data_IF_026246499172
#
_entry.id   IF_026246499172
#
_cell.length_a   1.000
_cell.length_b   1.000
_cell.length_c   1.000
_cell.angle_alpha   90.00
_cell.angle_beta   90.00
_cell.angle_gamma   90.00
#
_symmetry.space_group_name_H-M   'P 1'
#
loop_
_entity.id
_entity.type
_entity.pdbx_description
1 polymer ?
#
# COMPACT_ATOMS: atom_id res chain seq x y z
N UNK A 1 9.47 -29.65 -1.89
CA UNK A 1 8.93 -30.96 -0.92
C UNK A 1 9.41 -30.78 0.08
N UNK A 2 10.80 -30.34 0.53
CA UNK A 2 11.89 -30.24 1.67
C UNK A 2 10.72 -28.70 2.15
N UNK A 3 10.27 -27.16 1.37
CA UNK A 3 10.07 -26.75 2.15
C UNK A 3 8.21 -26.70 2.57
N UNK A 4 7.99 -27.88 2.60
CA UNK A 4 6.07 -27.89 3.22
C UNK A 4 6.44 -28.74 4.12
N UNK A 5 7.25 -29.34 4.27
CA UNK A 5 7.48 -29.92 5.97
C UNK A 5 8.12 -29.05 7.06
N UNK A 6 9.32 -28.06 6.51
CA UNK A 6 8.97 -27.19 6.86
C UNK A 6 8.26 -26.18 7.60
N UNK A 7 7.36 -25.71 6.89
CA UNK A 7 6.22 -25.10 7.16
C UNK A 7 5.25 -26.12 7.90
N UNK A 8 4.87 -27.17 7.85
CA UNK A 8 4.27 -27.30 8.76
C UNK A 8 4.98 -27.47 10.56
N UNK A 9 6.32 -27.83 10.20
CA UNK A 9 6.63 -27.93 11.55
C UNK A 9 7.01 -26.62 12.24
N UNK A 10 6.82 -25.09 11.55
CA UNK A 10 6.66 -24.00 11.62
C UNK A 10 5.20 -23.45 11.82
N UNK A 11 4.46 -24.53 12.64
CA UNK A 11 2.75 -24.28 13.17
C UNK A 11 3.13 -22.28 14.19
N UNK A 12 2.99 -21.50 13.14
CA UNK A 12 2.72 -20.12 13.64
C UNK A 12 1.84 -19.89 15.10
N UNK A 13 2.04 -19.96 15.81
CA UNK A 13 1.31 -19.93 16.97
C UNK A 13 -0.03 -18.37 16.40
N UNK A 14 -1.16 -18.01 16.91
CA UNK A 14 -1.83 -17.20 16.50
C UNK A 14 -0.72 -15.93 17.19
N UNK A 15 -0.67 -15.45 16.24
CA UNK A 15 -0.23 -13.90 16.42
C UNK A 15 -0.66 -13.29 17.78
N UNK A 16 -0.01 -12.72 18.89
CA UNK A 16 -0.54 -11.92 19.98
C UNK A 16 -1.26 -10.55 19.79
N UNK A 17 -2.39 -9.85 19.38
CA UNK A 17 -2.62 -9.46 19.24
C UNK A 17 -3.24 -8.06 20.28
N UNK A 18 -3.34 -7.02 20.38
CA UNK A 18 -4.13 -6.22 20.66
C UNK A 18 -5.32 -5.60 20.48
N UNK A 19 -6.07 -5.12 21.13
CA UNK A 19 -7.74 -4.24 21.12
C UNK A 19 -7.13 -2.92 20.36
N UNK A 20 -7.92 -2.67 19.47
CA UNK A 20 -7.65 -1.58 18.66
C UNK A 20 -8.10 -0.27 19.85
N UNK A 21 -9.33 -0.56 20.01
CA UNK A 21 -10.38 0.82 21.29
C UNK A 21 -10.41 -0.54 22.10
N UNK A 22 -10.87 0.49 23.30
CA UNK A 22 -11.70 -0.35 24.46
C UNK A 22 -12.99 -1.38 23.79
N UNK A 23 -13.38 -1.91 24.90
CA UNK A 23 -14.68 -3.27 24.28
C UNK A 23 -16.01 -2.13 24.23
N UNK A 24 -16.19 -1.23 24.59
CA UNK A 24 -17.66 -0.41 24.94
C UNK A 24 -17.68 0.29 23.54
N UNK A 25 -16.28 1.16 23.54
CA UNK A 25 -16.28 1.74 22.03
C UNK A 25 -16.43 0.75 20.84
N UNK A 26 -15.86 -0.28 20.82
CA UNK A 26 -15.51 -1.52 19.97
C UNK A 26 -17.40 -2.00 19.30
N UNK A 27 -18.16 -1.74 20.77
CA UNK A 27 -19.49 -2.49 20.86
C UNK A 27 -20.21 -1.30 19.87
N UNK A 28 -19.89 -0.16 20.55
CA UNK A 28 -20.95 0.82 19.91
C UNK A 28 -20.48 1.08 18.39
N UNK A 29 -19.22 1.35 18.07
CA UNK A 29 -18.86 1.68 16.32
C UNK A 29 -19.46 -0.01 15.70
N UNK A 30 -19.11 -0.99 15.98
CA UNK A 30 -19.91 -2.28 15.80
C UNK A 30 -21.31 -1.75 15.47
N UNK A 31 -22.10 -1.74 16.40
CA UNK A 31 -23.68 -1.12 15.89
C UNK A 31 -23.46 -0.47 15.34
N UNK A 32 -23.19 1.03 14.99
CA UNK A 32 -23.14 1.76 13.96
C UNK A 32 -22.83 1.24 12.69
N UNK A 33 -21.92 0.60 12.17
CA UNK A 33 -21.32 -0.32 11.40
C UNK A 33 -22.65 -1.21 10.99
N UNK A 34 -23.20 -1.87 11.74
CA UNK A 34 -24.18 -3.17 11.67
C UNK A 34 -25.56 -2.46 10.47
N UNK A 35 -25.52 -0.97 11.47
CA UNK A 35 -26.61 -0.36 10.68
C UNK A 35 -26.76 -0.05 10.02
N UNK A 36 -25.40 0.89 9.20
CA UNK A 36 -25.22 1.15 8.52
C UNK A 36 -24.86 0.51 6.95
N UNK A 37 -24.98 -0.94 7.28
CA UNK A 37 -24.66 -2.44 6.25
C UNK A 37 -26.77 -2.15 5.28
N UNK A 38 -27.09 -2.29 6.39
CA UNK A 38 -28.77 -2.19 6.05
C UNK A 38 -29.88 -0.91 6.00
N UNK A 39 -28.65 0.04 6.22
CA UNK A 39 -29.20 1.63 5.60
C UNK A 39 -29.32 1.62 3.78
N UNK A 40 -30.50 2.06 3.94
CA UNK A 40 -31.07 2.18 2.41
C UNK A 40 -29.75 3.17 1.35
N UNK A 41 -28.92 3.09 0.33
CA UNK A 41 -28.58 4.56 -0.41
C UNK A 41 -29.09 5.18 -0.65
N UNK A 42 -29.11 6.31 0.62
CA UNK A 42 -29.24 7.66 0.05
C UNK A 42 -28.41 8.88 -1.00
N UNK A 43 -29.00 8.50 -1.80
CA UNK A 43 -28.64 8.88 -2.92
C UNK A 43 -29.18 10.52 -3.48
N UNK A 44 -29.38 11.00 -2.31
CA UNK A 44 -30.06 12.64 -2.77
C UNK A 44 -28.75 13.15 -3.37
N UNK A 45 -28.73 13.56 -5.31
CA UNK A 45 -28.32 13.94 -6.07
C UNK A 45 -27.95 15.52 -6.12
N UNK A 46 -29.24 15.88 -4.99
CA UNK A 46 -28.70 17.20 -5.39
C UNK A 46 -28.37 17.52 -4.56
N UNK A 47 -26.81 18.96 -5.22
CA UNK A 47 -26.01 19.42 -4.78
C UNK A 47 -25.56 21.06 -5.28
N UNK A 48 -25.50 21.91 -3.98
CA UNK A 48 -25.66 23.18 -3.96
C UNK A 48 -24.51 23.63 -4.90
N UNK A 49 -24.40 24.98 -5.35
CA UNK A 49 -23.38 25.72 -6.27
C UNK A 49 -21.92 24.79 -5.77
N UNK A 50 -21.70 25.46 -4.73
CA UNK A 50 -20.81 25.22 -3.68
C UNK A 50 -19.65 24.22 -3.54
N UNK A 51 -20.96 22.87 -3.81
CA UNK A 51 -20.93 21.05 -3.00
C UNK A 51 -20.67 20.95 -4.28
N UNK A 52 -20.91 21.62 -5.33
CA UNK A 52 -20.67 20.90 -6.82
C UNK A 52 -19.67 21.60 -7.25
N UNK A 53 -19.03 22.95 -6.87
CA UNK A 53 -17.23 23.05 -6.78
C UNK A 53 -16.22 22.05 -6.08
N UNK A 54 -16.75 21.82 -4.46
CA UNK A 54 -16.06 21.32 -4.09
C UNK A 54 -16.13 20.04 -5.02
N UNK A 55 -16.48 19.30 -5.26
CA UNK A 55 -16.88 17.89 -5.77
C UNK A 55 -16.06 17.50 -6.85
N UNK A 56 -16.15 18.89 -7.85
CA UNK A 56 -15.37 19.27 -9.17
C UNK A 56 -13.92 19.34 -9.04
N UNK A 57 -13.49 20.26 -8.14
CA UNK A 57 -12.01 20.19 -7.43
C UNK A 57 -11.36 19.22 -7.09
N UNK A 58 -12.09 18.22 -5.67
CA UNK A 58 -11.52 16.76 -5.63
C UNK A 58 -11.72 16.15 -6.68
N UNK A 59 -12.38 15.97 -7.53
CA UNK A 59 -11.79 15.03 -9.14
C UNK A 59 -10.94 15.65 -9.26
N UNK A 60 -10.39 17.00 -9.96
CA UNK A 60 -9.27 17.02 -10.53
C UNK A 60 -8.67 17.55 -9.78
N UNK A 61 -8.33 17.59 -8.66
CA UNK A 61 -7.08 17.20 -8.05
C UNK A 61 -6.57 15.84 -8.04
N UNK A 62 -7.23 14.91 -7.40
CA UNK A 62 -7.43 13.54 -7.56
C UNK A 62 -6.79 12.93 -8.69
N UNK A 63 -7.18 13.13 -10.64
CA UNK A 63 -7.01 12.98 -11.56
C UNK A 63 -5.26 13.38 -11.64
N UNK A 64 -5.37 14.12 -11.05
CA UNK A 64 -4.05 15.28 -11.61
C UNK A 64 -2.75 13.80 -10.95
N UNK A 65 -3.13 13.78 -9.12
CA UNK A 65 -2.39 13.16 -8.28
C UNK A 65 -2.13 11.80 -8.43
N UNK A 66 -3.16 11.35 -9.75
CA UNK A 66 -3.37 9.91 -9.46
C UNK A 66 -2.60 9.40 -11.08
N UNK A 67 -1.64 10.22 -11.76
CA UNK A 67 -1.03 10.08 -13.13
C UNK A 67 -0.62 9.11 -13.23
N UNK A 68 0.60 9.09 -12.23
CA UNK A 68 1.49 8.20 -11.74
C UNK A 68 2.08 7.52 -10.53
N UNK A 69 2.86 6.21 -9.98
CA UNK A 69 3.34 6.50 -8.87
C UNK A 69 4.01 6.94 -8.16
N UNK A 70 4.87 7.90 -8.57
CA UNK A 70 5.43 8.98 -8.01
C UNK A 70 4.60 10.62 -7.56
N UNK A 71 3.73 10.74 -8.50
CA UNK A 71 2.66 11.36 -8.15
C UNK A 71 2.08 11.36 -6.71
N UNK A 72 1.35 10.10 -7.08
CA UNK A 72 0.49 9.36 -6.09
C UNK A 72 1.14 9.60 -4.40
N UNK A 73 2.53 8.78 -4.57
CA UNK A 73 3.29 8.79 -3.35
C UNK A 73 3.68 10.23 -2.89
N UNK A 74 3.80 10.97 -3.50
CA UNK A 74 4.24 12.58 -3.48
C UNK A 74 3.06 12.95 -2.16
N UNK A 75 2.04 12.83 -3.21
CA UNK A 75 0.42 12.98 -2.85
C UNK A 75 0.16 12.92 -0.99
N UNK A 76 0.53 11.76 -0.44
CA UNK A 76 0.40 10.91 0.67
C UNK A 76 1.37 11.61 1.27
N UNK A 77 2.30 11.60 1.30
CA UNK A 77 3.11 12.37 2.12
C UNK A 77 3.36 13.50 2.43
N UNK A 78 3.06 14.63 1.30
CA UNK A 78 2.13 15.97 1.47
C UNK A 78 1.22 15.94 2.31
N UNK A 79 0.62 15.07 2.20
CA UNK A 79 -1.20 14.87 2.83
C UNK A 79 -1.14 14.98 4.60
N UNK A 80 -0.22 13.91 4.37
CA UNK A 80 0.57 13.80 6.10
C UNK A 80 1.18 14.85 6.91
N UNK A 81 1.67 15.34 6.11
CA UNK A 81 2.87 16.53 6.77
C UNK A 81 1.86 17.71 6.98
N UNK A 82 0.74 18.02 6.38
CA UNK A 82 -0.71 19.04 6.76
C UNK A 82 -1.42 18.47 8.23
N UNK A 83 -1.79 16.82 8.07
CA UNK A 83 -2.72 16.39 8.75
C UNK A 83 -1.94 14.66 9.35
N UNK A 84 -0.67 14.96 10.43
CA UNK A 84 0.06 14.24 10.74
C UNK A 84 -0.85 12.76 12.02
N UNK A 85 -1.84 13.46 11.97
CA UNK A 85 -2.50 12.56 13.11
C UNK A 85 -3.72 11.36 12.40
N UNK A 86 -3.51 11.41 10.61
CA UNK A 86 -3.87 10.62 9.75
C UNK A 86 -2.93 9.79 8.98
N UNK A 87 -2.72 8.86 10.27
CA UNK A 87 -1.37 8.09 10.84
C UNK A 87 -1.38 7.12 8.93
N UNK A 88 -2.20 6.59 8.21
CA UNK A 88 -2.98 5.81 7.04
C UNK A 88 -1.51 6.57 5.95
N UNK A 89 -2.08 7.94 5.93
CA UNK A 89 -1.11 8.83 4.63
C UNK A 89 0.25 8.17 4.61
N UNK A 90 0.63 8.45 6.00
CA UNK A 90 2.69 8.01 5.87
C UNK A 90 2.85 6.87 5.42
N UNK A 91 1.96 5.46 6.59
CA UNK A 91 2.19 4.27 5.91
C UNK A 91 1.86 4.02 4.13
N UNK A 92 0.79 5.11 3.84
CA UNK A 92 0.78 4.62 2.36
C UNK A 92 1.45 4.86 1.64
N UNK A 93 2.56 6.09 1.85
CA UNK A 93 3.35 6.94 1.54
C UNK A 93 4.74 5.78 0.97
N UNK A 94 4.73 5.26 2.26
CA UNK A 94 6.31 4.49 2.42
C UNK A 94 5.65 3.01 1.47
N UNK A 95 4.59 2.29 2.01
CA UNK A 95 4.31 1.35 1.20
C UNK A 95 3.73 1.73 -0.58
N UNK A 96 3.82 2.68 -1.32
CA UNK A 96 3.59 3.06 -1.98
C UNK A 96 4.52 2.99 -2.98
N UNK A 97 5.86 3.64 -2.11
CA UNK A 97 7.77 3.52 -2.44
C UNK A 97 7.82 2.12 -2.74
N UNK A 98 7.80 0.97 -2.18
CA UNK A 98 7.63 -0.35 -2.57
C UNK A 98 7.13 -0.51 -3.59
N UNK A 99 5.69 -0.30 -3.93
CA UNK A 99 4.96 -0.09 -5.72
C UNK A 99 5.52 0.07 -6.48
N UNK A 100 6.21 1.36 -6.55
CA UNK A 100 7.34 2.20 -7.33
C UNK A 100 8.68 0.76 -7.96
N UNK A 101 9.42 0.62 -6.90
CA UNK A 101 10.64 -0.15 -7.11
C UNK A 101 10.32 -1.46 -7.59
N UNK A 102 8.71 -2.00 -7.03
CA UNK A 102 8.20 -3.63 -7.88
C UNK A 102 7.95 -3.10 -9.48
N UNK A 103 7.29 -2.11 -9.44
CA UNK A 103 7.07 -1.72 -11.18
C UNK A 103 8.63 -1.46 -11.85
N UNK A 104 9.19 -0.61 -11.74
CA UNK A 104 10.79 -0.05 -12.14
C UNK A 104 11.41 -1.69 -12.19
N UNK A 105 11.35 -2.72 -11.22
CA UNK A 105 11.98 -3.87 -11.30
C UNK A 105 12.08 -5.02 -12.34
N UNK A 106 10.79 -4.89 -13.02
CA UNK A 106 10.41 -5.75 -14.27
C UNK A 106 11.25 -5.08 -15.36
N UNK A 107 11.67 -4.02 -15.49
CA UNK A 107 12.68 -3.22 -16.35
C UNK A 107 14.10 -3.48 -15.95
N UNK A 108 14.28 -3.84 -14.58
CA UNK A 108 15.95 -3.74 -13.95
C UNK A 108 16.65 -5.10 -14.65
N UNK A 109 17.51 -5.01 -14.84
CA UNK A 109 18.67 -6.02 -15.71
C UNK A 109 18.91 -7.49 -14.59
N UNK A 110 18.06 -7.07 -13.16
CA UNK A 110 17.66 -8.49 -12.68
C UNK A 110 16.41 -9.25 -12.83
N UNK A 111 15.84 -8.62 -13.51
CA UNK A 111 14.12 -8.86 -14.19
C UNK A 111 14.28 -9.82 -15.49
N UNK A 112 15.01 -9.21 -16.37
CA UNK A 112 15.01 -9.28 -17.75
C UNK A 112 14.79 -11.20 -18.31
N UNK A 113 16.10 -11.78 -17.28
CA UNK A 113 15.18 -13.10 -17.49
C UNK A 113 14.70 -13.95 -16.93
N UNK A 114 13.82 -13.06 -15.96
CA UNK A 114 12.39 -14.19 -15.19
C UNK A 114 11.43 -14.09 -16.16
N UNK A 115 11.33 -13.14 -16.57
CA UNK A 115 9.94 -12.51 -17.33
C UNK A 115 10.16 -12.28 -18.60
N UNK A 116 9.49 -12.70 -19.85
CA UNK A 116 9.80 -12.24 -20.82
C UNK A 116 8.98 -10.83 -21.22
N UNK A 117 8.79 -10.10 -22.23
CA UNK A 117 8.56 -8.69 -22.41
C UNK A 117 7.16 -8.12 -22.04
N UNK A 118 6.34 -9.42 -22.56
CA UNK A 118 4.71 -9.01 -22.68
C UNK A 118 4.10 -9.53 -21.39
N UNK A 119 4.87 -10.45 -20.40
CA UNK A 119 4.85 -10.82 -18.91
C UNK A 119 4.81 -9.43 -18.12
N UNK A 120 6.20 -8.90 -17.86
CA UNK A 120 6.60 -7.58 -17.80
C UNK A 120 5.58 -6.70 -17.88
N UNK A 121 5.33 -6.26 -18.65
CA UNK A 121 3.95 -5.50 -19.64
C UNK A 121 2.89 -5.86 -18.36
N UNK A 122 2.57 -6.85 -18.68
CA UNK A 122 1.47 -7.65 -17.96
C UNK A 122 1.30 -7.16 -16.53
N UNK A 123 2.31 -7.38 -15.64
CA UNK A 123 2.27 -7.38 -14.02
C UNK A 123 2.59 -5.65 -14.06
N UNK A 124 2.89 -4.98 -14.79
CA UNK A 124 3.45 -3.65 -14.82
C UNK A 124 2.14 -2.72 -14.82
N UNK A 125 1.18 -3.12 -15.80
CA UNK A 125 -0.51 -2.89 -16.24
C UNK A 125 -1.44 -3.23 -14.69
N UNK A 126 -0.71 -4.09 -14.87
CA UNK A 126 -1.63 -4.87 -13.03
C UNK A 126 -1.53 -4.36 -11.73
N UNK A 127 0.19 -4.11 -11.47
CA UNK A 127 0.37 -3.28 -10.46
C UNK A 127 0.09 -1.45 -10.61
N UNK A 128 -0.51 -0.70 -11.88
CA UNK A 128 -0.39 0.32 -12.04
C UNK A 128 -1.72 0.07 -11.82
N UNK A 129 -2.95 -0.56 -12.43
CA UNK A 129 -4.03 -0.52 -12.23
C UNK A 129 -4.44 -0.56 -10.98
N UNK A 130 -4.19 -1.36 -10.01
CA UNK A 130 -4.24 -1.99 -8.92
C UNK A 130 -4.03 -0.59 -7.69
N UNK A 131 -3.10 0.17 -8.18
CA UNK A 131 -2.60 1.25 -7.18
C UNK A 131 -3.13 2.68 -7.44
N UNK A 132 -3.50 2.88 -8.94
CA UNK A 132 -4.72 4.24 -8.83
C UNK A 132 -5.99 3.58 -8.82
N UNK A 133 -6.18 2.22 -8.78
CA UNK A 133 -7.57 2.32 -8.14
C UNK A 133 -7.83 2.50 -6.66
N UNK A 134 -6.58 2.46 -6.01
CA UNK A 134 -6.63 2.63 -4.79
C UNK A 134 -6.82 3.68 -4.04
N UNK A 135 -5.32 4.66 -5.50
CA UNK A 135 -5.03 5.91 -4.98
C UNK A 135 -7.19 6.83 -5.35
N UNK A 136 -7.81 6.05 -6.09
CA UNK A 136 -8.76 6.95 -6.90
C UNK A 136 -9.80 6.41 -5.70
N UNK A 137 -9.91 5.87 -4.53
CA UNK A 137 -10.82 5.50 -3.78
C UNK A 137 -10.36 6.32 -2.17
N UNK A 138 -8.82 6.14 -1.86
CA UNK A 138 -8.08 6.81 -0.90
C UNK A 138 -8.25 8.13 -0.37
N UNK A 139 -8.00 8.79 -1.71
CA UNK A 139 -7.22 10.44 -1.42
C UNK A 139 -8.66 10.95 -1.65
N UNK A 140 -9.60 10.83 -2.37
CA UNK A 140 -10.93 11.63 -2.32
C UNK A 140 -11.10 11.80 -0.62
N UNK A 141 -11.11 11.07 -0.01
CA UNK A 141 -11.46 11.11 1.55
C UNK A 141 -10.43 11.89 2.89
N UNK A 142 -9.46 12.05 1.78
CA UNK A 142 -8.47 12.60 2.49
C UNK A 142 -8.78 14.29 2.12
N UNK A 143 -9.09 14.42 1.10
CA UNK A 143 -9.56 15.51 1.04
C UNK A 143 -10.33 16.19 1.41
N UNK A 144 -11.35 15.20 1.49
CA UNK A 144 -13.16 15.28 2.48
C UNK A 144 -12.54 16.03 3.48
N UNK A 145 -11.96 15.24 4.34
CA UNK A 145 -11.49 15.28 6.09
C UNK A 145 -10.67 16.92 5.69
N UNK A 146 -9.41 17.24 4.85
CA UNK A 146 -9.10 18.27 5.10
C UNK A 146 -10.19 19.46 5.17
N UNK A 147 -11.23 19.42 4.51
CA UNK A 147 -12.49 20.25 4.15
C UNK A 147 -13.17 20.23 5.53
N UNK A 148 -13.88 19.16 5.84
CA UNK A 148 -14.60 18.25 6.74
C UNK A 148 -13.84 19.37 8.42
N UNK A 149 -12.52 19.33 8.57
CA UNK A 149 -11.85 20.11 9.28
C UNK A 149 -11.79 21.83 9.43
N UNK A 150 -12.27 22.03 8.36
CA UNK A 150 -12.36 23.82 8.22
C UNK A 150 -13.89 24.20 8.11
N UNK A 151 -14.72 23.71 7.52
CA UNK A 151 -15.99 23.88 7.20
C UNK A 151 -17.19 23.10 7.98
N UNK A 152 -17.08 21.89 8.32
CA UNK A 152 -18.10 21.15 9.40
C UNK A 152 -18.95 20.56 8.19
N UNK A 153 -17.72 19.77 7.18
CA UNK A 153 -18.46 19.32 6.27
C UNK A 153 -19.12 17.82 6.32
N UNK A 154 -20.29 17.14 6.41
CA UNK A 154 -21.07 16.32 6.75
C UNK A 154 -20.08 15.07 5.79
N UNK A 155 -18.89 14.37 5.90
CA UNK A 155 -18.53 13.74 5.21
C UNK A 155 -19.27 12.81 4.58
N UNK A 156 -20.86 11.92 5.33
CA UNK A 156 -21.14 10.89 4.31
C UNK A 156 -21.70 10.95 3.38
N UNK A 157 -22.31 12.32 3.16
CA UNK A 157 -22.98 12.51 1.67
C UNK A 157 -22.04 12.77 0.70
N UNK A 158 -20.45 12.77 0.66
CA UNK A 158 -19.97 13.07 0.08
C UNK A 158 -19.31 11.51 -0.60
N UNK A 159 -19.16 10.50 0.75
CA UNK A 159 -18.31 9.27 -0.02
C UNK A 159 -19.29 8.93 -1.07
N UNK A 160 -20.65 8.37 -1.29
CA UNK A 160 -21.19 8.32 -2.30
C UNK A 160 -20.65 8.40 -3.45
N UNK A 161 -20.50 9.80 -3.61
CA UNK A 161 -20.25 10.32 -4.67
C UNK A 161 -18.65 10.29 -5.27
N UNK A 162 -18.06 9.58 -4.41
CA UNK A 162 -16.68 8.89 -5.05
C UNK A 162 -16.05 7.67 -4.50
N UNK A 163 -17.76 7.08 -4.73
CA UNK A 163 -17.80 5.80 -4.69
C UNK A 163 -17.12 4.87 -3.36
N UNK A 164 -16.89 5.63 -2.60
CA UNK A 164 -16.28 4.68 -1.14
C UNK A 164 -17.05 4.44 -0.79
N UNK A 165 -17.01 3.14 0.22
CA UNK A 165 -17.80 2.10 0.78
C UNK A 165 -18.75 3.00 1.86
N UNK A 166 -19.57 2.31 2.12
CA UNK A 166 -20.40 3.23 3.27
C UNK A 166 -19.82 2.43 4.14
N UNK A 167 -18.89 1.75 4.84
CA UNK A 167 -18.00 1.33 5.57
C UNK A 167 -17.04 2.63 6.00
N UNK A 168 -16.74 3.58 5.72
CA UNK A 168 -15.73 4.29 5.64
C UNK A 168 -16.52 5.59 6.37
N UNK A 169 -18.13 5.29 6.70
CA UNK A 169 -18.54 7.10 6.93
C UNK A 169 -18.73 7.07 8.52
N UNK A 170 -19.21 5.54 9.55
CA UNK A 170 -19.24 5.86 10.78
C UNK A 170 -17.73 5.78 11.05
N UNK A 171 -16.51 5.92 10.25
CA UNK A 171 -15.45 5.40 10.82
C UNK A 171 -14.89 7.05 10.78
N UNK A 172 -15.41 7.70 9.63
CA UNK A 172 -14.46 9.12 9.61
C UNK A 172 -15.46 10.22 10.89
N UNK A 173 -16.83 10.26 10.73
CA UNK A 173 -17.45 10.15 11.96
C UNK A 173 -17.03 10.42 13.42
N UNK A 174 -16.44 8.98 13.55
CA UNK A 174 -15.94 9.00 14.92
C UNK A 174 -14.71 9.37 14.93
N UNK A 175 -13.72 9.58 13.73
CA UNK A 175 -12.46 10.32 13.76
C UNK A 175 -12.73 11.54 13.82
N UNK A 176 -13.35 12.00 13.32
CA UNK A 176 -13.69 13.75 13.71
C UNK A 176 -14.27 14.09 14.90
N UNK A 177 -14.95 13.18 15.34
CA UNK A 177 -15.34 13.34 16.95
C UNK A 177 -13.99 13.10 17.95
N UNK A 178 -13.91 12.13 17.70
CA UNK A 178 -12.41 11.40 18.59
C UNK A 178 -11.38 11.19 17.73
N UNK A 179 -10.16 12.08 17.66
CA UNK A 179 -9.37 11.47 16.58
C UNK A 179 -8.23 10.04 17.14
N UNK A 180 -8.58 8.74 16.46
CA UNK A 180 -7.73 7.57 17.08
C UNK A 180 -7.16 7.26 15.43
N UNK A 181 -5.99 7.54 15.43
CA UNK A 181 -5.24 7.34 14.47
C UNK A 181 -4.93 5.26 14.16
N UNK A 182 -5.15 4.76 15.06
CA UNK A 182 -4.81 3.07 14.75
C UNK A 182 -5.99 2.83 13.98
N UNK A 183 -7.19 3.35 14.71
CA UNK A 183 -8.69 2.89 14.12
C UNK A 183 -8.71 3.29 12.24
N UNK A 184 -8.81 4.73 12.30
CA UNK A 184 -8.77 5.17 11.23
C UNK A 184 -7.56 4.54 10.34
N UNK A 185 -6.66 4.12 10.42
CA UNK A 185 -5.60 3.49 9.55
C UNK A 185 -6.09 1.94 9.12
N UNK A 186 -6.25 1.21 10.45
CA UNK A 186 -6.89 -0.41 10.02
C UNK A 186 -8.08 0.16 9.13
N UNK A 187 -9.04 0.82 9.27
CA UNK A 187 -10.07 0.92 8.58
C UNK A 187 -9.95 1.48 7.44
N UNK A 188 -9.25 2.52 6.77
CA UNK A 188 -8.54 2.55 5.48
C UNK A 188 -8.00 1.46 4.87
N UNK A 189 -7.07 0.27 5.62
CA UNK A 189 -6.54 -0.94 5.02
C UNK A 189 -7.70 -1.55 4.69
N UNK A 190 -8.45 -1.86 5.65
CA UNK A 190 -9.79 -2.86 5.24
C UNK A 190 -10.39 -2.63 4.49
N UNK A 191 -10.56 -1.15 4.35
CA UNK A 191 -11.54 -0.63 2.91
C UNK A 191 -10.73 -0.99 1.83
N UNK A 192 -9.26 -0.10 1.32
CA UNK A 192 -8.33 -0.44 0.26
C UNK A 192 -8.24 -1.68 -0.24
N UNK A 193 -8.01 -3.31 0.82
CA UNK A 193 -8.10 -4.37 0.45
C UNK A 193 -9.04 -5.09 0.27
N UNK A 194 -10.59 -4.83 0.47
CA UNK A 194 -11.46 -5.31 0.36
C UNK A 194 -12.19 -4.59 -1.15
N UNK A 195 -11.74 -3.18 -1.36
CA UNK A 195 -12.29 -2.51 -2.70
C UNK A 195 -11.61 -3.43 -3.68
N UNK A 196 -10.05 -3.40 -3.10
CA UNK A 196 -9.04 -4.51 -4.26
C UNK A 196 -9.43 -5.62 -4.62
N UNK A 197 -10.38 -6.54 -3.80
CA UNK A 197 -10.77 -7.92 -3.84
C UNK A 197 -12.07 -7.80 -4.80
N UNK A 198 -13.08 -6.83 -4.22
CA UNK A 198 -14.24 -6.99 -5.24
C UNK A 198 -14.28 -6.46 -6.54
N UNK A 199 -13.28 -5.35 -6.87
CA UNK A 199 -13.76 -4.16 -7.99
C UNK A 199 -12.42 -4.47 -8.99
N UNK A 200 -11.50 -5.25 -8.86
CA UNK A 200 -10.16 -5.64 -9.68
C UNK A 200 -9.88 -6.72 -9.78
N UNK A 201 -9.42 -7.60 -8.44
CA UNK A 201 -9.10 -8.85 -8.76
C UNK A 201 -10.27 -10.32 -8.18
N UNK A 202 -11.68 -9.97 -8.62
CA UNK A 202 -12.44 -11.36 -8.65
C UNK A 202 -12.79 -11.02 -10.34
N UNK A 203 -12.47 -10.10 -11.01
CA UNK A 203 -13.38 -9.43 -12.27
C UNK A 203 -12.86 -9.52 -13.36
N UNK A 204 -11.85 -10.51 -13.20
CA UNK A 204 -10.72 -9.76 -14.40
C UNK A 204 -9.80 -11.60 -14.59
N UNK A 205 -9.10 -11.17 -15.22
CA UNK A 205 -7.89 -12.21 -16.00
C UNK A 205 -6.54 -12.14 -14.97
N UNK A 206 -6.94 -10.76 -13.87
CA UNK A 206 -5.27 -11.00 -12.68
C UNK A 206 -5.81 -11.63 -12.06
N UNK A 207 -6.90 -12.31 -11.66
CA UNK A 207 -6.77 -13.55 -10.86
C UNK A 207 -5.17 -14.67 -11.01
N UNK A 208 -5.64 -15.11 -12.34
CA UNK A 208 -4.19 -15.69 -12.75
C UNK A 208 -2.99 -15.43 -12.67
N UNK A 209 -3.06 -13.58 -13.02
CA UNK A 209 -1.92 -13.10 -13.09
C UNK A 209 -1.40 -12.88 -11.93
N UNK A 210 -2.16 -13.14 -10.67
CA UNK A 210 -1.66 -12.81 -9.21
C UNK A 210 -1.04 -14.03 -9.01
N UNK A 211 -2.16 -15.82 -9.12
CA UNK A 211 -1.61 -17.06 -8.67
C UNK A 211 -0.27 -16.99 -9.32
N UNK A 212 0.10 -16.33 -10.58
CA UNK A 212 1.10 -16.81 -11.24
C UNK A 212 2.37 -15.99 -10.56
N UNK A 213 2.30 -14.43 -9.93
CA UNK A 213 3.14 -13.73 -9.06
C UNK A 213 3.16 -14.25 -7.98
N UNK A 214 2.66 -14.72 -6.89
CA UNK A 214 2.49 -15.75 -5.73
C UNK A 214 3.71 -16.58 -5.97
N UNK A 215 3.34 -17.74 -7.01
CA UNK A 215 4.33 -18.37 -7.50
C UNK A 215 5.37 -18.31 -7.81
N UNK A 216 5.43 -17.00 -8.73
CA UNK A 216 7.10 -17.02 -9.19
C UNK A 216 7.58 -15.48 -8.25
N UNK A 217 7.08 -14.82 -7.45
CA UNK A 217 7.55 -13.80 -6.48
C UNK A 217 8.21 -14.80 -5.52
N UNK A 218 7.32 -16.19 -4.85
CA UNK A 218 7.63 -16.57 -3.57
C UNK A 218 8.69 -17.70 -4.09
N UNK A 219 9.24 -17.87 -5.69
CA UNK A 219 10.75 -18.87 -5.70
C UNK A 219 11.62 -17.61 -5.63
N UNK A 220 11.73 -16.55 -5.71
CA UNK A 220 12.25 -15.62 -6.06
C UNK A 220 12.41 -14.60 -4.74
N UNK A 221 13.29 -14.93 -3.54
CA UNK A 221 13.56 -14.87 -2.26
C UNK A 221 13.31 -13.60 -1.70
N UNK A 222 13.28 -12.41 -2.85
CA UNK A 222 12.92 -10.90 -2.34
C UNK A 222 11.91 -9.88 -2.56
N UNK A 223 11.49 -10.24 -4.07
CA UNK A 223 10.19 -9.78 -4.52
C UNK A 223 9.06 -9.62 -3.63
N UNK A 224 8.99 -10.08 -2.37
CA UNK A 224 7.23 -9.85 -1.59
C UNK A 224 7.79 -9.24 -0.69
N UNK A 225 8.76 -8.47 -0.56
CA UNK A 225 9.56 -7.88 0.86
C UNK A 225 8.78 -6.68 0.53
N UNK A 226 8.13 -5.70 1.04
CA UNK A 226 7.87 -4.57 1.85
C UNK A 226 8.78 -3.98 2.98
N UNK A 227 9.82 -3.40 2.95
CA UNK A 227 10.62 -2.89 3.76
C UNK A 227 10.59 -0.97 3.73
N UNK A 228 11.06 -0.59 5.14
CA UNK A 228 11.12 0.46 5.57
C UNK A 228 12.30 1.18 5.51
N UNK A 229 13.45 2.25 4.50
CA UNK A 229 15.09 2.37 5.56
C UNK A 229 14.91 3.06 6.98
N UNK A 230 15.55 3.03 7.63
CA UNK A 230 15.17 3.07 9.16
C UNK A 230 16.45 3.94 9.71
N UNK A 231 17.46 3.62 9.22
CA UNK A 231 18.65 4.38 9.91
C UNK A 231 19.76 4.41 9.06
N UNK A 232 20.62 5.09 8.50
CA UNK A 232 21.89 5.14 7.98
C UNK A 232 22.90 4.48 8.57
N UNK A 233 23.35 3.13 8.00
CA UNK A 233 24.86 2.79 8.27
C UNK A 233 26.10 3.11 7.67
N UNK A 234 27.43 2.76 7.96
CA UNK A 234 28.64 3.18 7.14
C UNK A 234 28.30 2.75 5.67
N UNK A 235 28.82 3.77 4.93
CA UNK A 235 28.95 3.40 3.51
C UNK A 235 27.93 4.00 2.17
N UNK A 236 26.70 4.46 3.12
CA UNK A 236 25.06 4.96 2.85
C UNK A 236 24.37 4.02 2.47
N UNK A 237 24.76 3.12 3.28
CA UNK A 237 23.03 1.31 3.08
C UNK A 237 22.68 2.05 4.11
N UNK A 238 21.10 2.55 4.31
CA UNK A 238 20.28 2.00 4.82
C UNK A 238 20.40 1.04 6.03
N UNK A 239 19.81 0.71 7.24
CA UNK A 239 19.62 -0.56 7.55
C UNK A 239 17.90 -0.69 7.31
N UNK A 240 17.67 -1.48 7.00
CA UNK A 240 16.18 -2.00 6.94
C UNK A 240 15.57 -2.74 7.89
N UNK A 241 13.92 -2.43 7.59
CA UNK A 241 13.02 -3.02 8.38
C UNK A 241 12.03 -3.55 7.17
N UNK A 242 10.98 -4.26 7.97
CA UNK A 242 10.00 -4.96 6.76
C UNK A 242 9.25 -6.40 7.26
N UNK A 243 8.29 -6.41 6.36
CA UNK A 243 7.65 -7.95 6.12
C UNK A 243 7.57 -8.31 4.88
N UNK A 244 7.99 -9.88 4.74
CA UNK A 244 7.59 -10.56 3.50
C UNK A 244 5.55 -10.75 3.70
N UNK A 245 5.12 -10.33 2.58
CA UNK A 245 4.14 -10.19 2.29
C UNK A 245 3.52 -12.30 1.51
N UNK A 246 3.60 -12.71 2.30
CA UNK A 246 2.77 -14.17 2.16
C UNK A 246 1.48 -14.24 1.69
N UNK A 247 1.06 -15.18 0.40
CA UNK A 247 -0.15 -15.15 -0.41
C UNK A 247 -0.97 -13.80 -0.16
N UNK A 248 -0.56 -13.46 -0.97
CA UNK A 248 -0.89 -11.99 -2.02
C UNK A 248 -2.50 -12.13 -2.12
N UNK A 249 -3.20 -13.61 -2.60
CA UNK A 249 -4.24 -13.60 -3.20
C UNK A 249 -5.09 -13.53 -2.29
N UNK A 250 -4.79 -13.68 -1.06
CA UNK A 250 -5.82 -13.52 -0.21
C UNK A 250 -5.82 -12.06 0.63
N UNK A 251 -6.92 -11.72 0.48
CA UNK A 251 -7.61 -10.63 1.27
C UNK A 251 -7.31 -10.00 2.58
N UNK A 252 -7.19 -11.36 3.59
CA UNK A 252 -7.61 -11.26 4.90
C UNK A 252 -5.78 -11.21 5.50
N UNK A 253 -5.08 -11.85 4.82
CA UNK A 253 -3.61 -11.82 4.11
C UNK A 253 -2.99 -10.58 4.16
N UNK A 254 -3.27 -10.15 2.86
CA UNK A 254 -3.27 -8.24 2.36
C UNK A 254 -3.54 -7.44 3.84
N UNK A 255 -4.88 -7.50 4.55
CA UNK A 255 -5.22 -6.55 5.47
C UNK A 255 -4.09 -6.80 6.85
N UNK A 256 -3.51 -8.13 7.17
CA UNK A 256 -3.01 -8.66 8.50
C UNK A 256 -1.71 -7.77 7.92
N UNK A 257 -1.02 -8.21 6.83
CA UNK A 257 0.26 -7.45 6.34
C UNK A 257 -0.06 -5.60 6.56
N UNK A 258 -1.04 -5.39 5.89
CA UNK A 258 -1.19 -3.72 6.36
C UNK A 258 -1.24 -2.99 7.97
N UNK A 259 -2.33 -3.83 8.51
CA UNK A 259 -2.01 -3.46 10.00
C UNK A 259 -0.14 -3.74 10.47
N UNK A 260 -0.03 -4.81 10.58
CA UNK A 260 1.73 -5.26 10.88
C UNK A 260 2.63 -4.09 10.04
N UNK A 261 2.23 -3.67 8.98
CA UNK A 261 3.72 -2.29 8.62
C UNK A 261 3.07 -1.50 9.25
N UNK A 262 1.77 -1.21 9.74
CA UNK A 262 1.23 0.10 10.54
C UNK A 262 2.31 0.18 11.95
N UNK A 263 2.15 -1.02 12.54
CA UNK A 263 3.15 -1.24 13.89
C UNK A 263 4.20 -1.38 14.12
N UNK A 264 4.58 -1.74 12.77
CA UNK A 264 6.03 -1.80 12.60
C UNK A 264 6.81 -0.01 12.14
N UNK A 265 5.52 0.16 11.47
CA UNK A 265 6.14 1.87 11.19
C UNK A 265 6.09 2.96 12.51
N UNK A 266 4.65 2.63 12.96
CA UNK A 266 4.49 4.00 13.96
C UNK A 266 4.53 3.49 15.49
N UNK A 267 5.03 1.91 16.54
CA UNK A 267 4.87 1.70 17.53
C UNK A 267 6.19 1.49 17.75
N UNK A 268 7.25 1.72 16.70
CA UNK A 268 8.44 1.78 17.27
C UNK A 268 9.50 2.97 17.42
N UNK A 269 9.65 3.84 17.99
CA UNK A 269 10.46 5.02 17.87
C UNK A 269 11.17 5.39 16.93
N UNK A 270 12.57 4.34 17.08
CA UNK A 270 13.29 4.39 15.98
C UNK A 270 13.47 3.82 14.96
N UNK A 271 12.47 3.23 14.26
CA UNK A 271 12.00 2.72 12.94
C UNK A 271 10.88 4.00 12.52
N UNK A 272 10.51 4.63 13.36
CA UNK A 272 9.78 6.30 12.89
C UNK A 272 9.72 6.83 12.64
N UNK A 273 10.99 7.59 13.82
CA UNK A 273 11.92 8.76 12.75
C UNK A 273 12.95 8.27 12.03
N UNK A 274 13.44 7.12 11.91
CA UNK A 274 14.55 6.70 10.87
C UNK A 274 13.66 7.18 9.70
N UNK A 275 12.75 6.78 9.40
CA UNK A 275 12.25 6.55 8.09
C UNK A 275 11.64 7.90 8.23
N UNK A 276 11.19 8.67 8.94
CA UNK A 276 10.93 9.92 8.51
C UNK A 276 12.35 10.98 8.20
N UNK A 277 13.00 10.76 8.62
CA UNK A 277 13.98 11.16 7.80
C UNK A 277 14.55 10.65 6.85
N UNK A 278 14.74 9.80 6.63
CA UNK A 278 14.67 9.06 4.97
C UNK A 278 13.68 9.52 3.87
N UNK A 279 12.29 9.51 4.15
CA UNK A 279 11.63 10.47 3.59
C UNK A 279 11.90 11.87 3.01
N UNK A 280 12.68 12.47 3.98
CA UNK A 280 13.17 13.92 3.92
C UNK A 280 14.20 13.97 2.71
N UNK A 281 15.08 13.23 3.41
CA UNK A 281 16.88 13.23 2.43
C UNK A 281 16.19 12.74 1.18
N UNK A 282 15.41 11.47 1.04
CA UNK A 282 15.51 10.70 -0.11
C UNK A 282 14.16 11.28 -1.12
N UNK A 283 13.92 11.63 -2.07
CA UNK A 283 12.87 11.69 -3.26
C UNK A 283 12.63 10.32 -3.41
N UNK A 284 11.25 10.25 -3.80
CA UNK A 284 11.01 8.97 -4.60
C UNK A 284 11.15 8.87 -5.67
N UNK A 285 11.74 8.21 -6.91
CA UNK A 285 11.61 8.03 -8.46
C UNK A 285 11.34 6.69 -8.75
N UNK A 286 11.09 5.89 -7.70
CA UNK A 286 10.73 4.44 -8.04
C UNK A 286 11.53 3.58 -8.73
N UNK A 287 12.94 4.15 -7.98
CA UNK A 287 14.24 3.51 -8.11
C UNK A 287 14.19 2.42 -6.98
N UNK A 288 15.31 1.71 -7.05
CA UNK A 288 15.42 1.19 -5.76
C UNK A 288 17.25 1.79 -5.48
N UNK A 289 17.47 2.59 -6.50
CA UNK A 289 18.63 3.63 -5.65
C UNK A 289 18.47 4.30 -5.04
N UNK A 290 16.91 4.75 -4.49
CA UNK A 290 16.44 5.31 -3.69
C UNK A 290 16.51 4.93 -2.18
N UNK A 291 16.74 3.30 -2.32
CA UNK A 291 16.71 2.54 -1.19
C UNK A 291 18.56 2.03 -0.53
N UNK A 292 19.64 1.96 -1.52
CA UNK A 292 20.63 1.61 -1.64
C UNK A 292 21.23 2.03 -2.84
N UNK A 293 22.13 3.32 -3.25
CA UNK A 293 22.45 3.83 -4.22
C UNK A 293 23.99 3.31 -4.42
N UNK A 294 24.30 2.44 -3.05
CA UNK A 294 25.82 1.52 -3.15
C UNK A 294 25.91 0.44 -3.86
N UNK A 295 24.43 -0.07 -3.84
CA UNK A 295 24.04 -1.37 -4.68
C UNK A 295 23.45 -1.46 -6.32
N UNK A 296 22.65 -0.44 -6.02
CA UNK A 296 21.54 0.03 -7.64
C UNK A 296 21.98 1.45 -8.11
N UNK A 297 21.49 1.47 -9.38
CA UNK A 297 21.97 2.32 -10.13
C UNK A 297 21.01 3.16 -10.77
N UNK A 298 20.26 3.69 -11.53
CA UNK A 298 19.36 4.59 -12.78
C UNK A 298 20.07 4.51 -13.73
N UNK A 299 21.25 4.27 -13.69
CA UNK A 299 22.23 5.29 -15.09
C UNK A 299 22.33 4.12 -15.38
N UNK A 300 21.88 3.66 -16.35
CA UNK A 300 22.10 2.24 -17.63
C UNK A 300 23.88 2.39 -17.96
N UNK A 301 24.65 3.55 -18.14
CA UNK A 301 25.98 3.80 -18.33
C UNK A 301 26.71 2.97 -16.98
N UNK A 302 26.58 2.86 -15.69
CA UNK A 302 27.46 3.01 -14.40
C UNK A 302 27.02 1.28 -14.24
N UNK A 303 25.67 0.48 -14.83
CA UNK A 303 25.79 -0.95 -14.72
C UNK A 303 26.94 -1.61 -15.01
N UNK A 304 27.83 -0.84 -15.73
CA UNK A 304 28.97 -1.42 -16.13
C UNK A 304 30.31 -1.53 -14.50
N UNK A 305 29.70 -1.04 -13.28
CA UNK A 305 30.42 -1.09 -12.26
C UNK A 305 29.88 -1.51 -11.27
N UNK A 306 29.92 -2.83 -11.38
CA UNK A 306 29.08 -3.93 -10.67
C UNK A 306 27.79 -3.63 -9.92
N UNK A 307 27.47 -2.24 -10.18
CA UNK A 307 26.25 -2.07 -9.90
C UNK A 307 24.87 -2.47 -10.51
N UNK A 308 23.92 -2.99 -10.23
CA UNK A 308 22.65 -3.04 -10.45
C UNK A 308 21.29 -1.92 -11.03
N UNK A 309 21.48 -2.46 -12.26
CA UNK A 309 20.36 -1.18 -12.86
C UNK A 309 19.54 -1.30 -12.55
N UNK A 310 18.35 -0.13 -12.21
CA UNK A 310 17.06 0.10 -11.32
C UNK A 310 16.29 0.75 -12.25
N UNK A 311 15.87 1.12 -13.61
CA UNK A 311 15.60 2.52 -13.97
C UNK A 311 14.61 3.33 -12.53
N UNK A 312 14.23 4.73 -13.30
CA UNK A 312 13.27 5.91 -12.40
C UNK A 312 12.06 5.14 -13.32
N UNK A 313 11.10 5.24 -12.51
CA UNK A 313 9.89 5.59 -13.01
C UNK A 313 9.68 5.76 -14.40
N UNK A 314 10.31 6.84 -14.84
CA UNK A 314 9.54 8.10 -15.63
C UNK A 314 10.59 7.37 -16.85
N UNK A 315 11.53 6.43 -16.56
CA UNK A 315 12.63 5.68 -17.86
C UNK A 315 12.11 4.19 -18.33
N UNK A 316 11.22 3.84 -17.10
CA UNK A 316 10.62 2.50 -17.16
C UNK A 316 9.30 1.95 -17.82
N UNK A 317 8.03 3.34 -17.67
CA UNK A 317 7.37 2.80 -18.06
C UNK A 317 6.72 4.36 -18.32
N UNK A 318 5.51 4.42 -19.01
CA UNK A 318 5.07 5.37 -19.67
C UNK A 318 3.67 5.63 -18.79
N UNK A 319 3.09 6.99 -18.56
CA UNK A 319 1.76 7.08 -17.97
C UNK A 319 0.88 6.40 -18.72
N UNK A 320 -0.01 5.51 -17.97
CA UNK A 320 -1.28 4.94 -18.35
C UNK A 320 -2.32 5.76 -17.85
N UNK A 321 -3.32 5.16 -18.71
CA UNK A 321 -4.79 5.50 -18.79
C UNK A 321 -5.59 5.86 -17.75
N UNK A 322 -5.81 5.89 -16.77
CA UNK A 322 -6.36 5.69 -15.22
C UNK A 322 -8.21 5.09 -15.85
N UNK A 323 -8.72 3.92 -15.49
CA UNK A 323 -10.00 3.04 -15.56
C UNK A 323 -10.82 3.05 -14.59
N UNK A 324 -11.41 3.89 -13.91
CA UNK A 324 -12.38 4.14 -13.01
C UNK A 324 -12.86 2.71 -12.47
N UNK A 325 -12.61 2.03 -11.39
CA UNK A 325 -13.43 0.54 -11.39
C UNK A 325 -15.18 0.50 -11.18
N UNK A 326 -15.77 -0.76 -11.07
CA UNK A 326 -16.97 -0.42 -11.27
C UNK A 326 -17.35 -0.03 -9.54
N UNK A 327 -18.84 0.58 -9.80
CA UNK A 327 -19.58 0.91 -8.36
C UNK A 327 -19.66 0.15 -7.35
N UNK A 328 -19.25 -1.06 -7.66
CA UNK A 328 -20.34 -1.71 -6.20
C UNK A 328 -19.85 -1.68 -4.81
N UNK A 329 -19.95 -1.49 -4.00
CA UNK A 329 -20.11 -1.38 -2.47
C UNK A 329 -19.44 -2.91 -2.47
N UNK A 330 -18.31 -3.25 -1.53
CA UNK A 330 -18.71 -4.37 -1.01
C UNK A 330 -18.33 -4.27 0.55
N UNK A 331 -19.07 -3.54 1.17
CA UNK A 331 -19.63 -3.64 2.35
C UNK A 331 -20.78 -4.51 2.43
N UNK A 332 -20.72 -5.80 2.28
CA UNK A 332 -22.14 -6.49 2.37
C UNK A 332 -21.77 -7.78 3.11
N UNK A 333 -21.16 -7.65 4.31
CA UNK A 333 -21.05 -8.41 5.21
C UNK A 333 -20.60 -8.21 6.56
N UNK A 334 -21.26 -8.37 7.84
CA UNK A 334 -20.67 -7.84 8.87
C UNK A 334 -19.62 -8.33 9.63
N UNK A 335 -19.48 -9.75 9.34
CA UNK A 335 -18.01 -10.36 9.66
C UNK A 335 -16.80 -9.47 9.36
N UNK A 336 -16.86 -8.47 8.09
CA UNK A 336 -15.68 -7.98 7.64
C UNK A 336 -15.59 -6.28 9.00
N UNK A 337 -16.28 -6.43 9.97
CA UNK A 337 -16.50 -5.71 11.18
C UNK A 337 -15.38 -6.13 12.04
N UNK A 338 -15.12 -7.48 12.07
CA UNK A 338 -14.26 -8.19 13.13
C UNK A 338 -13.02 -7.77 12.86
N UNK A 339 -12.49 -7.40 11.59
CA UNK A 339 -11.27 -7.14 11.35
C UNK A 339 -10.84 -5.46 11.75
N UNK A 340 -11.29 -5.06 12.31
CA UNK A 340 -11.24 -3.72 13.16
C UNK A 340 -11.12 -3.84 14.81
N UNK A 341 -11.29 -5.27 15.22
CA UNK A 341 -10.90 -5.74 16.27
C UNK A 341 -10.11 -5.23 17.25
N UNK A 342 -8.98 -5.86 16.30
CA UNK A 342 -7.07 -5.90 17.05
C UNK A 342 -6.11 -5.55 15.86
N UNK A 343 -5.12 -5.09 16.38
CA UNK A 343 -3.94 -5.23 15.92
C UNK A 343 -2.74 -6.12 16.00
N UNK A 344 -2.09 -6.66 15.41
CA UNK A 344 -1.10 -7.61 15.59
C UNK A 344 0.42 -6.49 17.06
N UNK A 345 0.81 -7.67 17.81
CA UNK A 345 2.03 -7.16 18.00
C UNK A 345 2.54 -7.50 17.48
N UNK A 346 3.27 -6.44 16.55
CA UNK A 346 4.53 -7.00 15.98
C UNK A 346 6.18 -6.69 17.16
N UNK A 347 7.25 -7.11 16.82
CA UNK A 347 8.47 -6.66 17.75
C UNK A 347 9.02 -6.24 16.14
N UNK A 348 10.37 -5.08 16.11
CA UNK A 348 11.59 -4.50 14.95
C UNK A 348 12.20 -5.75 14.58
N UNK A 349 11.99 -5.68 13.42
CA UNK A 349 12.97 -6.97 12.76
C UNK A 349 13.87 -6.20 12.02
N UNK A 350 15.09 -6.13 11.82
CA UNK A 350 16.14 -6.00 11.10
C UNK A 350 16.26 -6.89 9.72
N UNK A 351 16.00 -6.32 8.97
CA UNK A 351 16.03 -7.33 7.34
C UNK A 351 17.43 -6.91 6.68
N UNK A 352 18.24 -5.93 7.20
CA UNK A 352 19.14 -5.38 6.54
C UNK A 352 19.95 -7.01 5.70
N UNK A 353 20.58 -7.56 6.49
CA UNK A 353 22.01 -8.51 5.98
C UNK A 353 20.71 -9.53 5.34
N UNK A 354 20.02 -10.15 5.13
CA UNK A 354 18.47 -10.78 4.69
C UNK A 354 18.41 -10.47 3.28
N UNK A 355 18.17 -9.25 3.28
CA UNK A 355 18.02 -8.33 1.98
C UNK A 355 19.25 -8.11 1.14
N UNK A 356 20.40 -8.45 2.10
CA UNK A 356 21.70 -7.96 1.02
C UNK A 356 22.04 -9.21 0.77
N UNK A 357 21.49 -10.65 1.67
CA UNK A 357 21.54 -11.96 1.12
C UNK A 357 20.79 -12.28 -0.31
N UNK A 358 19.69 -11.82 -0.23
CA UNK A 358 19.21 -11.91 -1.53
C UNK A 358 19.22 -10.95 -2.74
N UNK A 359 19.67 -9.98 -3.01
CA UNK A 359 20.68 -9.59 -3.97
C UNK A 359 21.66 -10.52 -3.93
N UNK A 360 22.41 -10.53 -3.41
CA UNK A 360 24.13 -11.73 -3.80
C UNK A 360 23.02 -12.56 -4.54
N UNK A 361 22.48 -13.48 -4.21
CA UNK A 361 21.69 -14.45 -5.02
C UNK A 361 21.24 -14.19 -5.78
N UNK A 362 20.33 -13.11 -6.64
CA UNK A 362 20.39 -12.97 -7.99
C UNK A 362 21.20 -12.32 -8.44
N UNK A 363 22.02 -11.96 -8.34
CA UNK A 363 23.52 -11.59 -8.79
C UNK A 363 23.79 -12.60 -9.66
N UNK A 364 24.13 -14.00 -8.75
CA UNK A 364 24.45 -15.13 -8.96
C UNK A 364 23.77 -15.73 -10.12
N UNK A 365 22.20 -15.86 -9.72
CA UNK A 365 21.35 -16.17 -10.86
C UNK A 365 21.54 -15.75 -12.01
N UNK A 366 21.92 -14.31 -11.76
CA UNK A 366 21.83 -13.91 -13.14
C UNK A 366 23.53 -14.12 -14.16
N UNK A 367 24.20 -14.08 -13.44
CA UNK A 367 25.52 -14.52 -13.91
C UNK A 367 25.52 -16.21 -14.46
N UNK A 368 24.78 -16.95 -14.18
CA UNK A 368 24.77 -18.31 -14.61
C UNK A 368 24.07 -18.12 -16.07
N UNK A 369 22.79 -17.39 -15.91
CA UNK A 369 21.90 -17.05 -17.07
C UNK A 369 22.38 -16.63 -17.95
N UNK A 370 22.96 -16.09 -17.68
CA UNK A 370 24.04 -14.95 -19.02
C UNK A 370 25.22 -15.89 -19.69
N UNK A 371 25.81 -17.27 -19.12
CA UNK A 371 26.63 -18.02 -19.77
C UNK A 371 25.81 -18.95 -20.33
N UNK A 372 24.54 -19.66 -20.12
CA UNK A 372 23.29 -20.52 -20.94
C UNK A 372 22.84 -19.65 -21.74
#
# INVERSE_FOLDING_TARGET
MLSQYLQNLLGKHPAKTKPIIDAEKYGTLKSLLQKELFQPFDESKAFFPEETALIKSIRTETAAFNRNNITRTQAYLAFYNRNPEVHWAFLAHMVSRNGGYHMTDLKSSAMTHLFDRAERQKFFLFLERANSAIFADAFPQLLLYEHSKQKELPLRRYLPVFRISRFMAPIWESFIEEPHSPLLTTALIINEQRMLQERILKRTRHGEILRRLDFQLQEYLGFMKVIFPYANKQKGLHSLTGLTVERFADPKQRIETGKSLYELLFQHPVVFRGVGQFTKEIPHTGSREDYWASIYTSDASTSKDDKIYSPTLHDAWEDQLFFPPHSFDWFTNESFIEDLRSLPIIKKADLTNEVLENVKHLKTLNEMKAIF
#
